data_IF_945656484087
#
_entry.id   IF_945656484087
#
_cell.length_a   1.000
_cell.length_b   1.000
_cell.length_c   1.000
_cell.angle_alpha   90.00
_cell.angle_beta   90.00
_cell.angle_gamma   90.00
#
_symmetry.space_group_name_H-M   'P 1'
#
loop_
_entity.id
_entity.type
_entity.pdbx_description
1 polymer ?
#
# COMPACT_ATOMS: atom_id res chain seq x y z
N UNK A 1 42.48 20.74 25.05
CA UNK A 1 43.29 21.53 23.82
C UNK A 1 43.07 20.26 22.97
N UNK A 2 43.24 20.97 21.80
CA UNK A 2 43.45 22.45 20.97
C UNK A 2 42.37 22.71 20.00
N UNK A 3 41.10 23.51 19.44
CA UNK A 3 41.69 25.42 19.07
C UNK A 3 41.90 24.95 17.64
N UNK A 4 41.17 25.96 17.13
CA UNK A 4 41.27 26.80 15.65
C UNK A 4 40.96 26.14 14.05
N UNK A 5 39.82 26.68 13.88
CA UNK A 5 39.34 27.59 12.77
C UNK A 5 40.42 27.82 11.41
N UNK A 6 39.35 27.90 10.44
CA UNK A 6 39.88 28.75 9.13
C UNK A 6 39.08 29.14 8.10
N UNK A 7 38.31 30.16 7.72
CA UNK A 7 37.26 31.09 7.07
C UNK A 7 37.98 31.33 6.13
N UNK A 8 37.95 31.25 4.80
CA UNK A 8 38.11 31.58 3.46
C UNK A 8 36.93 31.92 2.42
N UNK A 9 36.11 32.80 2.43
CA UNK A 9 36.55 34.53 2.07
C UNK A 9 36.88 34.71 0.46
N UNK A 10 35.92 35.51 -0.48
CA UNK A 10 36.45 35.79 -1.69
C UNK A 10 36.17 34.73 -2.93
N UNK A 11 35.17 34.92 -4.23
CA UNK A 11 35.39 36.79 -4.82
C UNK A 11 34.14 36.93 -5.69
N UNK A 12 33.78 37.95 -6.02
CA UNK A 12 33.18 38.85 -6.61
C UNK A 12 33.46 38.96 -8.04
N UNK A 13 32.86 38.56 -9.17
CA UNK A 13 32.97 39.49 -10.60
C UNK A 13 31.55 39.95 -11.09
N UNK A 14 31.20 41.15 -11.31
CA UNK A 14 30.52 41.76 -12.36
C UNK A 14 30.93 41.84 -13.95
N UNK A 15 29.79 41.30 -15.18
CA UNK A 15 30.67 42.21 -16.29
C UNK A 15 29.36 41.52 -17.33
N UNK A 16 28.40 42.17 -18.01
CA UNK A 16 28.54 44.09 -18.22
C UNK A 16 27.13 43.84 -19.44
N UNK A 17 26.42 44.98 -19.47
CA UNK A 17 25.16 45.48 -20.43
C UNK A 17 25.67 45.87 -21.73
N UNK A 18 25.21 45.55 -22.83
CA UNK A 18 25.51 46.39 -24.01
C UNK A 18 24.24 46.12 -25.02
N UNK A 19 23.78 47.32 -24.91
CA UNK A 19 22.68 48.02 -25.42
C UNK A 19 22.89 48.68 -26.96
N UNK A 20 21.86 48.34 -28.08
CA UNK A 20 21.80 49.05 -28.95
C UNK A 20 22.42 49.14 -30.04
N UNK A 21 22.36 49.45 -31.55
CA UNK A 21 20.82 50.24 -31.59
C UNK A 21 19.69 49.67 -32.51
N UNK A 22 18.68 50.44 -32.96
CA UNK A 22 17.28 50.39 -33.78
C UNK A 22 17.74 51.44 -35.29
N UNK A 23 16.43 50.94 -36.24
CA UNK A 23 16.30 51.57 -37.13
C UNK A 23 16.71 51.08 -38.59
N UNK A 24 16.34 50.98 -39.91
CA UNK A 24 14.61 50.83 -39.86
C UNK A 24 14.16 50.33 -41.29
N UNK A 25 13.06 50.62 -41.99
CA UNK A 25 12.56 50.04 -43.25
C UNK A 25 12.09 48.78 -44.06
N UNK A 26 10.75 48.76 -43.98
CA UNK A 26 9.91 47.64 -44.53
C UNK A 26 9.94 48.58 -45.91
N UNK A 27 9.62 48.17 -47.29
CA UNK A 27 8.10 47.63 -47.27
C UNK A 27 7.89 46.03 -47.73
N UNK A 28 6.57 45.42 -47.64
CA UNK A 28 5.78 44.95 -48.29
C UNK A 28 6.42 43.98 -49.11
N UNK A 29 5.99 42.04 -48.50
CA UNK A 29 5.51 41.95 -49.88
C UNK A 29 4.43 40.80 -48.35
N UNK A 30 2.97 41.24 -49.28
CA UNK A 30 2.14 40.07 -48.85
C UNK A 30 2.29 38.42 -49.01
N UNK A 31 2.67 37.97 -48.03
CA UNK A 31 2.34 36.36 -47.88
C UNK A 31 2.27 35.87 -46.43
N UNK A 32 0.51 35.44 -46.58
CA UNK A 32 0.04 34.61 -45.66
C UNK A 32 0.48 35.32 -43.86
N UNK A 33 -1.35 35.81 -43.80
CA UNK A 33 -1.65 35.93 -42.19
C UNK A 33 -1.60 34.05 -41.64
N UNK A 34 -0.44 33.69 -41.43
CA UNK A 34 -0.74 33.23 -40.20
C UNK A 34 -1.17 33.68 -39.31
N UNK A 35 -2.37 32.73 -39.10
CA UNK A 35 -3.38 32.80 -37.98
C UNK A 35 -2.58 32.86 -36.61
N UNK A 36 -2.40 33.13 -35.58
CA UNK A 36 -1.94 32.80 -34.55
C UNK A 36 -2.19 31.58 -34.16
N UNK A 37 -1.39 30.55 -33.53
CA UNK A 37 -1.69 29.48 -33.35
C UNK A 37 -1.97 29.71 -32.40
N UNK A 38 -3.66 29.21 -31.90
CA UNK A 38 -4.15 29.13 -31.05
C UNK A 38 -3.29 28.96 -29.41
N UNK A 39 -3.09 29.61 -28.28
CA UNK A 39 -2.23 29.08 -27.07
C UNK A 39 -3.06 28.15 -26.65
N UNK A 40 -1.94 27.18 -26.40
CA UNK A 40 -2.61 25.81 -26.11
C UNK A 40 -3.11 25.93 -24.92
N UNK A 41 -4.52 25.84 -25.00
CA UNK A 41 -5.14 26.19 -23.73
C UNK A 41 -4.22 25.51 -22.42
N UNK A 42 -4.04 25.94 -21.03
CA UNK A 42 -3.52 25.57 -20.68
C UNK A 42 -4.37 24.21 -19.30
N UNK A 43 -4.37 23.07 -20.44
CA UNK A 43 -4.73 22.26 -19.32
C UNK A 43 -4.06 21.98 -18.13
N UNK A 44 -4.98 22.27 -17.25
CA UNK A 44 -4.48 22.32 -15.60
C UNK A 44 -4.39 20.37 -15.70
N UNK A 45 -2.94 20.37 -15.55
CA UNK A 45 -2.62 18.43 -15.60
C UNK A 45 -3.13 17.84 -14.07
N UNK A 46 -3.41 17.00 -14.01
CA UNK A 46 -3.83 16.02 -12.47
C UNK A 46 -2.51 16.23 -11.55
N UNK A 47 -1.15 16.88 -11.81
CA UNK A 47 -0.10 17.32 -11.65
C UNK A 47 -0.33 18.71 -10.77
N UNK A 48 -1.16 19.41 -11.66
CA UNK A 48 -1.09 20.90 -10.87
C UNK A 48 -2.05 21.31 -10.17
N UNK A 49 -2.79 19.91 -9.84
CA UNK A 49 -3.79 19.69 -8.85
C UNK A 49 -3.27 19.24 -7.36
N UNK A 50 -2.27 18.30 -7.68
CA UNK A 50 -1.40 17.75 -6.12
C UNK A 50 -1.14 19.17 -5.56
N UNK A 51 -0.34 20.26 -6.29
CA UNK A 51 0.43 21.17 -5.86
C UNK A 51 -0.55 22.16 -4.76
N UNK A 52 -1.51 22.13 -5.43
CA UNK A 52 -3.12 22.57 -4.37
C UNK A 52 -3.65 22.05 -3.24
N UNK A 53 -3.57 21.24 -3.49
CA UNK A 53 -4.06 20.18 -2.45
C UNK A 53 -3.87 20.35 -1.50
N UNK A 54 -4.44 20.36 -0.25
CA UNK A 54 -3.80 21.04 1.25
C UNK A 54 -4.13 19.42 2.02
N UNK A 55 -3.27 18.94 2.61
CA UNK A 55 -3.47 17.79 3.78
C UNK A 55 -4.96 17.50 4.31
N UNK A 56 -5.03 18.57 4.54
CA UNK A 56 -6.72 18.52 5.15
C UNK A 56 -7.71 17.89 4.35
N UNK A 57 -7.45 18.24 2.50
CA UNK A 57 -8.89 17.76 1.97
C UNK A 57 -8.94 16.47 1.40
N UNK A 58 -7.93 15.49 1.84
CA UNK A 58 -7.48 14.27 1.99
C UNK A 58 -8.95 13.53 2.50
N UNK A 59 -9.10 14.30 3.84
CA UNK A 59 -10.33 13.66 4.55
C UNK A 59 -12.35 13.90 3.84
N UNK A 60 -12.43 15.01 2.62
CA UNK A 60 -13.05 15.26 2.08
C UNK A 60 -13.32 13.98 0.95
N UNK A 61 -12.25 13.43 0.42
CA UNK A 61 -12.12 12.69 -0.44
C UNK A 61 -12.25 11.30 0.03
N UNK A 62 -11.23 10.76 1.23
CA UNK A 62 -12.14 9.55 1.33
C UNK A 62 -13.00 9.63 1.66
N UNK A 63 -13.78 10.50 2.52
CA UNK A 63 -16.02 10.21 2.34
C UNK A 63 -16.30 10.36 0.56
N UNK A 64 -16.15 11.26 0.30
CA UNK A 64 -16.58 11.00 -1.64
C UNK A 64 -16.03 9.08 -1.68
N UNK A 65 -15.07 9.14 -1.50
CA UNK A 65 -14.69 7.87 -1.88
C UNK A 65 -15.48 6.38 -1.44
N UNK A 66 -15.68 7.06 -0.09
CA UNK A 66 -16.56 5.70 0.78
C UNK A 66 -18.41 5.57 0.15
N UNK A 67 -18.26 6.88 -0.35
CA UNK A 67 -20.11 7.47 -0.40
C UNK A 67 -20.35 6.69 -1.99
N UNK A 68 -18.94 6.75 -3.08
CA UNK A 68 -18.98 6.94 -3.95
C UNK A 68 -18.67 4.92 -4.56
N UNK A 69 -17.95 4.36 -3.30
CA UNK A 69 -17.70 2.54 -3.24
C UNK A 69 -19.37 2.32 -2.76
N UNK A 70 -20.36 3.08 -2.09
CA UNK A 70 -21.57 2.72 -1.21
C UNK A 70 -22.40 2.64 -2.56
N UNK A 71 -22.55 4.10 -3.20
CA UNK A 71 -23.25 4.24 -4.40
C UNK A 71 -22.94 3.03 -5.47
N UNK A 72 -21.91 2.43 -6.02
CA UNK A 72 -21.51 1.27 -6.84
C UNK A 72 -21.94 0.41 -6.73
N UNK A 73 -22.02 0.03 -5.09
CA UNK A 73 -22.60 -1.13 -4.86
C UNK A 73 -23.63 -1.06 -4.57
N UNK A 74 -24.57 0.22 -4.59
CA UNK A 74 -26.34 0.23 -4.65
C UNK A 74 -26.70 0.30 -6.02
N UNK A 75 -25.84 0.58 -7.07
CA UNK A 75 -26.51 0.78 -8.50
C UNK A 75 -26.10 -0.39 -9.62
N UNK A 76 -25.43 -1.25 -8.86
CA UNK A 76 -25.13 -2.77 -9.89
C UNK A 76 -26.51 -3.26 -10.42
N UNK A 77 -26.56 -3.10 -11.52
CA UNK A 77 -28.04 -3.46 -12.54
C UNK A 77 -27.75 -5.28 -11.60
N UNK A 78 -29.17 -5.47 -11.19
CA UNK A 78 -30.04 -6.98 -10.67
C UNK A 78 -29.77 -8.14 -11.41
N UNK A 79 -28.55 -8.50 -12.12
CA UNK A 79 -28.09 -9.63 -12.73
C UNK A 79 -29.07 -10.81 -12.41
N UNK A 80 -29.49 -11.36 -12.96
CA UNK A 80 -30.71 -12.61 -12.64
C UNK A 80 -29.97 -13.74 -11.48
N UNK A 81 -30.68 -13.88 -10.46
CA UNK A 81 -30.38 -14.92 -8.96
C UNK A 81 -29.84 -16.05 -9.61
N UNK A 82 -28.17 -16.88 -8.88
CA UNK A 82 -28.11 -17.57 -9.18
C UNK A 82 -28.89 -18.63 -7.33
N UNK A 83 -29.40 -19.61 -7.55
CA UNK A 83 -30.04 -20.15 -6.65
C UNK A 83 -29.78 -19.87 -5.20
N UNK A 84 -30.24 -19.93 -4.01
CA UNK A 84 -29.92 -19.58 -2.86
C UNK A 84 -28.81 -20.71 -2.19
N UNK A 85 -27.54 -20.20 -2.31
CA UNK A 85 -26.64 -21.16 -1.62
C UNK A 85 -26.69 -20.43 -0.26
N UNK A 86 -26.86 -21.10 0.53
CA UNK A 86 -27.11 -20.63 2.13
C UNK A 86 -26.33 -19.70 2.88
N UNK A 87 -27.15 -19.06 3.70
CA UNK A 87 -26.15 -18.43 4.95
C UNK A 87 -26.06 -19.51 5.50
N UNK A 88 -24.75 -19.34 6.19
CA UNK A 88 -23.57 -19.78 6.69
C UNK A 88 -23.46 -18.49 7.56
N UNK A 89 -24.25 -18.37 8.58
CA UNK A 89 -24.66 -18.38 10.09
C UNK A 89 -22.71 -17.60 10.51
N UNK A 90 -22.71 -16.55 11.06
CA UNK A 90 -21.88 -16.04 12.06
C UNK A 90 -22.61 -17.42 13.12
N UNK A 91 -21.33 -18.20 13.31
CA UNK A 91 -21.34 -19.14 14.61
C UNK A 91 -19.76 -18.99 15.23
N UNK A 92 -19.71 -18.42 16.15
CA UNK A 92 -18.77 -18.49 17.12
C UNK A 92 -16.93 -19.05 17.04
N UNK A 93 -15.87 -18.58 16.87
CA UNK A 93 -14.75 -19.30 17.38
C UNK A 93 -14.07 -20.21 16.31
N UNK A 94 -14.64 -20.64 15.86
CA UNK A 94 -14.95 -21.88 14.68
C UNK A 94 -14.15 -21.64 13.47
N UNK A 95 -14.59 -20.50 12.85
CA UNK A 95 -14.55 -20.22 11.35
C UNK A 95 -13.14 -19.62 11.45
N UNK A 96 -12.45 -19.59 12.55
CA UNK A 96 -10.80 -18.95 12.30
C UNK A 96 -10.10 -20.22 11.92
N UNK A 97 -10.20 -21.51 12.17
CA UNK A 97 -9.37 -22.54 11.85
C UNK A 97 -9.78 -23.35 10.57
N UNK A 98 -8.50 -23.57 9.89
CA UNK A 98 -8.95 -24.19 8.28
C UNK A 98 -9.72 -25.32 8.69
N UNK A 99 -10.42 -25.68 7.44
CA UNK A 99 -11.06 -27.07 7.51
C UNK A 99 -10.53 -27.99 6.50
N UNK A 100 -9.97 -27.60 5.45
CA UNK A 100 -9.05 -28.73 4.28
C UNK A 100 -7.29 -28.27 4.48
N UNK A 101 -6.73 -29.32 4.64
CA UNK A 101 -5.42 -29.38 4.01
C UNK A 101 -4.78 -28.27 3.40
N UNK A 102 -5.18 -27.81 2.12
CA UNK A 102 -5.20 -26.68 1.22
C UNK A 102 -4.96 -25.42 1.39
N UNK A 103 -6.75 -25.33 2.28
CA UNK A 103 -6.74 -24.29 3.27
C UNK A 103 -5.43 -23.58 4.41
N UNK A 104 -5.42 -25.20 5.23
CA UNK A 104 -4.11 -24.41 5.59
C UNK A 104 -3.01 -24.49 5.47
N UNK A 105 -2.25 -25.18 4.56
CA UNK A 105 -1.35 -24.78 3.97
C UNK A 105 -1.07 -23.33 3.05
N UNK A 106 -2.29 -22.98 2.82
CA UNK A 106 -2.09 -21.34 2.48
C UNK A 106 -1.96 -20.38 3.58
N UNK A 107 -2.67 -20.92 4.56
CA UNK A 107 -2.54 -19.68 5.97
C UNK A 107 -0.94 -19.72 6.65
N UNK A 108 -0.88 -21.04 5.90
CA UNK A 108 0.37 -21.22 6.56
C UNK A 108 2.07 -20.90 5.88
N UNK A 109 1.34 -20.80 4.97
CA UNK A 109 2.65 -19.91 3.84
C UNK A 109 2.26 -18.11 4.09
N UNK A 110 1.22 -17.70 3.72
CA UNK A 110 0.78 -16.36 4.36
C UNK A 110 1.27 -15.68 6.05
N UNK A 111 1.44 -16.41 7.00
CA UNK A 111 1.44 -16.06 8.13
C UNK A 111 3.31 -16.50 8.16
N UNK A 112 4.28 -17.44 7.18
CA UNK A 112 5.51 -17.41 7.23
C UNK A 112 5.86 -16.05 6.17
N UNK A 113 5.11 -15.66 5.06
CA UNK A 113 5.72 -14.26 4.75
C UNK A 113 5.50 -13.03 5.88
N UNK A 114 4.19 -13.25 6.20
CA UNK A 114 3.68 -12.17 8.12
C UNK A 114 5.13 -12.09 8.86
N UNK A 115 5.24 -13.29 9.27
CA UNK A 115 6.86 -13.61 10.65
C UNK A 115 7.84 -12.93 9.90
N UNK A 116 8.32 -13.34 8.51
CA UNK A 116 9.26 -12.74 7.90
C UNK A 116 9.31 -11.08 7.76
N UNK A 117 8.29 -10.77 7.13
CA UNK A 117 8.16 -9.04 7.67
C UNK A 117 8.06 -8.63 8.46
N UNK A 118 7.98 -9.08 9.61
CA UNK A 118 7.51 -8.70 10.85
C UNK A 118 9.00 -8.27 11.40
N UNK A 119 9.88 -9.62 11.16
CA UNK A 119 11.27 -9.97 11.31
C UNK A 119 12.14 -8.75 10.99
N UNK A 120 12.03 -8.66 9.58
CA UNK A 120 12.67 -7.41 9.14
C UNK A 120 12.23 -6.26 9.56
N UNK A 121 11.24 -5.70 9.61
CA UNK A 121 10.71 -4.59 10.43
C UNK A 121 11.24 -4.39 11.96
N UNK A 122 11.55 -5.34 12.90
CA UNK A 122 12.22 -5.18 13.70
C UNK A 122 13.48 -4.80 14.04
N UNK A 123 14.03 -5.50 12.85
CA UNK A 123 15.63 -5.75 12.54
C UNK A 123 16.00 -3.48 11.83
N UNK A 124 14.91 -3.56 11.41
CA UNK A 124 15.39 -2.07 10.71
C UNK A 124 14.76 -1.48 11.67
N UNK A 125 13.89 -1.33 12.83
CA UNK A 125 13.58 -0.52 13.96
C UNK A 125 14.74 -0.66 15.29
N UNK A 126 15.39 -1.99 15.31
CA UNK A 126 16.73 -2.07 15.93
C UNK A 126 17.52 -1.37 15.75
N UNK A 127 18.00 -1.25 14.27
CA UNK A 127 18.68 -0.06 13.60
C UNK A 127 18.52 1.31 14.07
N UNK A 128 17.50 1.33 13.58
CA UNK A 128 17.24 2.71 14.15
C UNK A 128 17.16 3.04 15.45
N UNK A 129 16.95 2.51 16.79
CA UNK A 129 16.91 2.38 17.89
C UNK A 129 18.72 2.98 18.07
N UNK A 130 19.78 1.78 17.26
CA UNK A 130 21.17 2.04 17.66
C UNK A 130 21.52 3.25 16.94
N UNK A 131 20.68 3.65 16.14
CA UNK A 131 21.33 5.70 15.41
C UNK A 131 20.74 6.13 16.37
N UNK A 132 19.63 6.19 17.00
CA UNK A 132 19.21 7.47 17.77
C UNK A 132 19.88 8.02 18.48
N UNK A 133 20.34 9.78 18.63
CA UNK A 133 20.42 10.55 19.74
C UNK A 133 19.84 10.51 20.73
N UNK A 134 18.69 10.73 20.82
CA UNK A 134 17.63 11.55 21.46
C UNK A 134 17.13 9.98 22.12
N UNK A 135 16.89 10.61 23.88
CA UNK A 135 16.26 9.57 24.77
C UNK A 135 14.66 9.24 24.33
N UNK A 136 14.04 10.46 23.92
CA UNK A 136 12.75 10.58 23.85
C UNK A 136 12.62 9.86 22.19
N UNK A 137 13.22 9.76 21.55
CA UNK A 137 13.18 8.96 19.93
C UNK A 137 14.10 7.46 20.78
N UNK A 138 14.78 7.45 21.45
CA UNK A 138 15.17 5.96 21.69
C UNK A 138 14.25 5.14 22.66
N UNK A 139 13.03 5.52 23.73
CA UNK A 139 12.12 5.31 24.14
C UNK A 139 11.19 5.16 23.09
N UNK A 140 10.73 6.22 22.15
CA UNK A 140 9.41 5.71 21.47
C UNK A 140 10.00 4.54 20.59
N UNK A 141 11.39 4.41 20.28
CA UNK A 141 11.58 3.13 19.33
C UNK A 141 11.78 1.94 20.45
N UNK A 142 11.97 1.69 21.39
CA UNK A 142 12.03 0.64 22.44
C UNK A 142 10.96 -0.05 22.79
N UNK A 143 9.62 1.04 22.95
CA UNK A 143 8.21 0.81 22.58
C UNK A 143 7.35 -0.02 21.77
N UNK A 144 7.99 0.38 20.65
CA UNK A 144 7.59 0.15 19.43
C UNK A 144 8.03 -1.51 18.94
N UNK A 145 9.77 -1.82 19.56
CA UNK A 145 10.18 -2.80 19.00
C UNK A 145 9.79 -4.18 20.20
N UNK A 146 9.20 -3.78 21.41
CA UNK A 146 8.45 -4.25 22.25
C UNK A 146 6.86 -4.46 21.77
N UNK A 147 6.15 -4.10 21.00
CA UNK A 147 4.84 -4.31 20.41
C UNK A 147 5.00 -5.08 19.25
N UNK A 148 6.42 -4.85 18.46
CA UNK A 148 6.12 -5.58 17.29
C UNK A 148 7.08 -7.05 17.47
N UNK A 149 7.89 -6.88 18.87
CA UNK A 149 7.90 -7.85 19.40
C UNK A 149 7.25 -9.29 19.71
N UNK A 150 5.72 -8.67 20.13
CA UNK A 150 4.92 -9.37 20.87
C UNK A 150 3.94 -9.88 19.82
N UNK A 151 3.72 -8.70 19.04
CA UNK A 151 2.97 -9.06 17.25
C UNK A 151 3.86 -10.30 16.85
N UNK A 152 5.29 -10.53 16.93
CA UNK A 152 5.68 -11.47 16.50
C UNK A 152 5.67 -12.77 17.04
N UNK A 153 5.65 -13.08 18.36
CA UNK A 153 5.33 -13.70 18.98
C UNK A 153 4.07 -14.75 18.93
N UNK A 154 3.25 -13.91 18.29
CA UNK A 154 1.66 -14.23 18.58
C UNK A 154 1.42 -14.84 17.48
N UNK A 155 2.36 -14.56 15.98
CA UNK A 155 2.03 -14.84 14.80
C UNK A 155 2.60 -16.15 14.70
N UNK A 156 4.14 -16.30 15.30
CA UNK A 156 4.96 -17.33 15.61
C UNK A 156 4.34 -18.45 16.10
N UNK A 157 2.87 -18.29 17.26
CA UNK A 157 2.17 -19.20 18.06
C UNK A 157 1.28 -19.76 17.37
N UNK A 158 0.04 -18.60 16.40
CA UNK A 158 -0.63 -18.53 15.62
C UNK A 158 -0.15 -20.14 14.24
N UNK A 159 0.80 -19.78 13.70
CA UNK A 159 2.02 -20.70 12.60
C UNK A 159 1.74 -21.84 13.24
N UNK A 160 2.25 -22.12 14.90
CA UNK A 160 2.43 -23.35 14.88
C UNK A 160 0.93 -23.95 15.73
N UNK A 161 -0.21 -23.21 15.57
CA UNK A 161 -1.43 -24.02 15.99
C UNK A 161 -2.14 -24.21 14.05
N UNK A 162 -1.80 -23.73 13.06
CA UNK A 162 -1.92 -24.23 12.05
C UNK A 162 -1.07 -25.42 11.99
N UNK A 163 0.28 -25.37 11.94
CA UNK A 163 0.87 -26.41 11.52
C UNK A 163 0.60 -27.75 12.46
N UNK A 164 -0.21 -27.66 13.50
CA UNK A 164 -1.02 -28.43 14.57
C UNK A 164 -2.38 -29.07 13.64
N UNK A 165 -2.79 -28.34 13.00
CA UNK A 165 -4.38 -28.44 12.58
C UNK A 165 -3.81 -29.02 11.28
N UNK A 166 -3.45 -28.71 10.47
CA UNK A 166 -2.59 -29.60 9.19
C UNK A 166 -2.20 -30.96 9.37
N UNK A 167 -1.86 -31.37 10.81
CA UNK A 167 -2.01 -32.69 11.35
C UNK A 167 -2.90 -32.85 11.25
N UNK A 168 -3.67 -32.90 11.94
CA UNK A 168 -4.56 -33.56 12.28
C UNK A 168 -5.87 -33.54 11.19
N UNK A 169 -5.64 -32.79 10.43
CA UNK A 169 -6.31 -33.05 8.74
C UNK A 169 -6.28 -33.72 8.35
N UNK A 170 -4.92 -33.95 7.98
CA UNK A 170 -4.04 -35.45 6.91
C UNK A 170 -4.48 -36.61 7.78
N UNK A 171 -4.88 -36.54 9.03
CA UNK A 171 -4.96 -37.90 9.80
C UNK A 171 -6.09 -38.48 9.50
N UNK A 172 -6.83 -36.70 9.42
CA UNK A 172 -8.58 -37.70 9.36
C UNK A 172 -8.74 -37.88 8.17
N UNK A 173 -7.83 -37.13 6.94
CA UNK A 173 -8.21 -37.45 5.56
C UNK A 173 -7.75 -38.85 4.91
N UNK A 174 -6.79 -39.88 5.98
CA UNK A 174 -6.69 -41.03 5.80
C UNK A 174 -7.44 -41.80 6.26
N UNK A 175 -8.01 -41.96 7.30
CA UNK A 175 -8.87 -42.91 8.33
C UNK A 175 -10.38 -43.04 7.56
N UNK A 176 -10.69 -41.67 6.10
CA UNK A 176 -12.03 -42.04 5.65
C UNK A 176 -11.98 -43.28 4.53
N UNK A 177 -12.18 -44.49 5.06
CA UNK A 177 -12.53 -45.44 3.78
C UNK A 177 -13.29 -45.34 2.83
N UNK A 178 -12.94 -45.65 1.37
CA UNK A 178 -13.53 -45.51 0.31
C UNK A 178 -14.70 -45.84 0.24
N UNK A 179 -16.36 -44.93 0.24
CA UNK A 179 -17.51 -45.26 0.42
C UNK A 179 -17.79 -46.33 -1.01
N UNK A 180 -18.73 -47.44 -0.58
CA UNK A 180 -18.41 -47.88 -1.77
C UNK A 180 -20.14 -47.65 -2.65
N UNK A 181 -19.57 -47.44 -4.05
CA UNK A 181 -20.27 -47.14 -4.68
C UNK A 181 -22.23 -47.83 -4.47
N UNK A 182 -22.81 -46.35 -4.11
CA UNK A 182 -24.40 -46.71 -4.42
C UNK A 182 -25.01 -47.85 -5.06
N UNK A 183 -25.91 -48.89 -4.45
CA UNK A 183 -26.48 -49.78 -5.20
C UNK A 183 -27.39 -48.85 -6.28
N UNK A 184 -27.06 -49.24 -7.51
CA UNK A 184 -27.79 -48.76 -8.90
C UNK A 184 -29.06 -49.09 -8.46
N UNK A 185 -30.27 -48.83 -7.75
CA UNK A 185 -31.55 -48.96 -7.91
C UNK A 185 -32.07 -49.16 -9.39
N UNK A 186 -31.98 -50.60 -10.19
CA UNK A 186 -32.84 -50.72 -11.52
C UNK A 186 -33.95 -51.57 -11.26
N UNK A 187 -34.62 -50.85 -11.00
CA UNK A 187 -36.49 -50.78 -11.89
C UNK A 187 -36.98 -50.06 -12.95
#
# INVERSE_FOLDING_TARGET
MNRIRLLVSGTLALFVFVLAPAGAQQPSQLSQAEKPKPAAKRVWSNDDLESVRKPWDEFADQKRAADEAARVAAQAPAKAAPAPVAESKTAGTDAFLPKTVDEAENRIAEKREEIQFQMESIDRTREEYSKASSDQSREALKKKLGSMTTDLDEAIAELKALDRRLHELKAKTREQPPQPPAPSSGS
#
